data_IF_977134405204
#
_entry.id   IF_977134405204
#
_cell.length_a   1.000
_cell.length_b   1.000
_cell.length_c   1.000
_cell.angle_alpha   90.00
_cell.angle_beta   90.00
_cell.angle_gamma   90.00
#
_symmetry.space_group_name_H-M   'P 1'
#
loop_
_entity.id
_entity.type
_entity.pdbx_description
1 polymer ?
#
# COMPACT_ATOMS: atom_id res chain seq x y z
N UNK A 1 -21.29 7.24 -4.10
CA UNK A 1 -22.22 8.50 -4.93
C UNK A 1 -23.51 8.07 -3.82
N UNK A 2 -23.97 8.98 -3.32
CA UNK A 2 -25.43 9.19 -3.21
C UNK A 2 -26.42 10.45 -3.56
N UNK A 3 -27.88 10.01 -3.94
CA UNK A 3 -28.41 11.40 -4.72
C UNK A 3 -29.87 10.89 -3.54
N UNK A 4 -29.79 12.00 -3.25
CA UNK A 4 -31.98 12.54 -2.56
C UNK A 4 -32.29 12.83 -3.32
N UNK A 5 -33.66 13.43 -3.07
CA UNK A 5 -34.50 14.81 -3.81
C UNK A 5 -34.01 15.46 -2.37
N UNK A 6 -33.90 16.51 -2.98
CA UNK A 6 -33.41 17.70 -2.66
C UNK A 6 -35.25 18.39 -1.87
N UNK A 7 -35.17 19.50 -1.18
CA UNK A 7 -36.25 20.01 -0.02
C UNK A 7 -35.77 20.90 0.17
N UNK A 8 -36.62 22.06 1.20
CA UNK A 8 -36.55 23.15 2.19
C UNK A 8 -36.13 22.82 3.53
N UNK A 9 -34.51 23.64 3.76
CA UNK A 9 -33.73 23.50 4.55
C UNK A 9 -34.72 23.55 6.04
N UNK A 10 -35.82 24.04 6.33
CA UNK A 10 -36.60 24.19 7.23
C UNK A 10 -37.35 22.75 7.93
N UNK A 11 -37.49 22.32 6.62
CA UNK A 11 -37.99 20.47 6.99
C UNK A 11 -37.00 19.43 6.47
N UNK A 12 -36.00 19.47 7.09
CA UNK A 12 -34.83 18.25 6.22
C UNK A 12 -35.93 17.16 6.64
N UNK A 13 -34.81 16.15 5.54
CA UNK A 13 -35.16 14.80 5.65
C UNK A 13 -34.41 14.23 6.90
N UNK A 14 -35.21 12.94 7.61
CA UNK A 14 -34.29 12.34 8.71
C UNK A 14 -33.19 12.23 8.38
N UNK A 15 -32.83 11.66 6.57
CA UNK A 15 -31.32 11.14 6.84
C UNK A 15 -31.71 12.12 5.40
N UNK A 16 -30.03 12.51 5.66
CA UNK A 16 -29.75 13.73 4.21
C UNK A 16 -28.46 13.18 3.64
N UNK A 17 -28.20 13.59 2.07
CA UNK A 17 -26.82 12.79 1.79
C UNK A 17 -25.93 13.07 2.52
N UNK A 18 -25.09 14.02 2.80
CA UNK A 18 -24.26 14.63 3.56
C UNK A 18 -24.37 13.44 4.55
N UNK A 19 -24.81 13.53 5.56
CA UNK A 19 -25.00 12.59 6.70
C UNK A 19 -24.55 11.23 6.48
N UNK A 20 -25.28 10.80 5.43
CA UNK A 20 -25.01 9.18 4.63
C UNK A 20 -24.15 8.98 4.54
N UNK A 21 -23.49 9.68 3.83
CA UNK A 21 -21.69 9.56 2.94
C UNK A 21 -20.81 9.90 4.25
N UNK A 22 -21.21 10.96 5.56
CA UNK A 22 -20.27 10.78 6.37
C UNK A 22 -19.92 9.71 7.14
N UNK A 23 -21.21 9.17 7.25
CA UNK A 23 -21.69 8.07 8.28
C UNK A 23 -21.04 6.80 7.43
N UNK A 24 -21.09 6.70 6.10
CA UNK A 24 -20.06 5.47 5.45
C UNK A 24 -18.77 5.69 5.56
N UNK A 25 -18.28 7.22 5.17
CA UNK A 25 -16.71 7.19 5.31
C UNK A 25 -16.27 6.46 6.55
N UNK A 26 -17.10 7.25 7.73
CA UNK A 26 -16.67 6.80 8.95
C UNK A 26 -16.97 4.92 9.40
N UNK A 27 -17.98 4.24 9.26
CA UNK A 27 -17.77 2.77 8.73
C UNK A 27 -17.19 2.17 8.18
N UNK A 28 -15.88 2.57 6.96
CA UNK A 28 -15.40 2.18 6.26
C UNK A 28 -13.90 2.16 7.20
N UNK A 29 -13.41 3.22 7.37
CA UNK A 29 -12.46 3.65 8.46
C UNK A 29 -12.57 2.85 9.91
N UNK A 30 -13.74 2.55 10.24
CA UNK A 30 -13.84 2.01 11.56
C UNK A 30 -13.95 0.28 11.23
N UNK A 31 -14.23 0.22 10.25
CA UNK A 31 -13.97 -1.57 9.65
C UNK A 31 -13.26 -1.71 8.73
N UNK A 32 -12.03 -1.59 8.85
CA UNK A 32 -11.00 -1.95 8.13
C UNK A 32 -10.93 -3.45 7.82
N UNK A 33 -10.12 -3.46 6.20
CA UNK A 33 -9.56 -4.99 5.96
C UNK A 33 -9.06 -5.92 7.38
N UNK A 34 -8.75 -6.74 7.19
CA UNK A 34 -8.30 -7.73 8.26
C UNK A 34 -6.22 -7.74 7.92
N UNK A 35 -5.60 -7.84 9.23
CA UNK A 35 -4.11 -7.75 8.46
C UNK A 35 -4.00 -8.89 8.95
N UNK A 36 -3.19 -9.42 7.66
CA UNK A 36 -2.68 -10.55 7.16
C UNK A 36 -1.33 -11.17 6.57
N UNK A 37 -0.76 -12.07 6.94
CA UNK A 37 0.32 -12.65 6.84
C UNK A 37 0.28 -13.27 5.38
N UNK A 38 0.97 -12.36 4.25
CA UNK A 38 1.37 -12.64 3.14
C UNK A 38 2.80 -12.78 2.64
N UNK A 39 3.10 -13.93 1.53
CA UNK A 39 4.19 -13.99 1.66
C UNK A 39 5.45 -12.84 1.64
N UNK A 40 5.04 -11.72 0.82
CA UNK A 40 6.25 -10.07 0.98
C UNK A 40 6.51 -10.34 2.37
N UNK A 41 5.71 -10.43 3.52
CA UNK A 41 5.23 -9.75 5.12
C UNK A 41 6.06 -11.16 5.60
N UNK A 42 6.27 -12.20 5.10
CA UNK A 42 6.59 -13.26 5.82
C UNK A 42 8.22 -13.23 5.47
N UNK A 43 8.25 -13.19 4.20
CA UNK A 43 9.70 -13.24 4.19
C UNK A 43 10.38 -11.80 4.51
N UNK A 44 10.02 -10.84 4.71
CA UNK A 44 10.20 -9.58 5.64
C UNK A 44 10.98 -10.08 7.17
N UNK A 45 9.84 -10.77 7.31
CA UNK A 45 9.73 -11.30 8.99
C UNK A 45 11.13 -12.15 8.98
N UNK A 46 11.18 -13.07 8.21
CA UNK A 46 12.21 -14.27 8.52
C UNK A 46 13.81 -13.44 8.49
N UNK A 47 13.51 -12.87 7.22
CA UNK A 47 15.11 -11.95 6.98
C UNK A 47 15.66 -10.66 8.31
N UNK A 48 13.96 -10.34 8.53
CA UNK A 48 14.62 -8.83 9.25
C UNK A 48 14.71 -10.43 10.73
N UNK A 49 14.01 -10.86 11.02
CA UNK A 49 14.23 -11.41 12.22
C UNK A 49 15.72 -12.63 12.79
N UNK A 50 16.46 -12.34 11.60
CA UNK A 50 17.64 -13.39 11.76
C UNK A 50 18.71 -12.38 12.08
N UNK A 51 18.74 -10.70 11.69
CA UNK A 51 19.75 -9.42 12.16
C UNK A 51 19.23 -9.12 13.09
N UNK A 52 18.15 -9.20 13.86
CA UNK A 52 17.44 -8.69 15.09
C UNK A 52 18.02 -8.78 16.35
N UNK A 53 18.28 -8.27 17.64
CA UNK A 53 18.82 -8.75 18.66
C UNK A 53 17.80 -9.68 19.26
N UNK A 54 18.66 -10.40 20.59
CA UNK A 54 17.78 -11.81 20.67
C UNK A 54 16.58 -11.51 21.14
N UNK A 55 16.28 -10.70 21.87
CA UNK A 55 14.67 -9.90 22.68
C UNK A 55 13.74 -10.13 21.60
N UNK A 56 14.39 -9.65 20.70
CA UNK A 56 13.43 -9.29 19.47
C UNK A 56 13.26 -10.49 18.28
N UNK A 57 14.46 -11.41 18.04
CA UNK A 57 14.15 -12.59 17.67
C UNK A 57 13.36 -13.53 18.21
N UNK A 58 13.43 -13.07 19.63
CA UNK A 58 12.27 -13.93 20.30
C UNK A 58 10.52 -13.59 20.04
N UNK A 59 10.51 -12.64 19.66
CA UNK A 59 8.98 -12.50 18.76
C UNK A 59 8.97 -12.20 17.55
N UNK A 60 10.00 -12.15 16.82
CA UNK A 60 9.78 -12.65 15.48
C UNK A 60 9.68 -14.20 15.57
N UNK A 61 10.20 -14.89 16.37
CA UNK A 61 10.28 -16.41 15.87
C UNK A 61 9.19 -16.89 17.27
N UNK A 62 8.42 -16.41 17.50
CA UNK A 62 6.86 -16.83 18.21
C UNK A 62 5.85 -15.86 17.66
N UNK A 63 5.38 -15.81 16.26
CA UNK A 63 4.63 -15.03 15.71
C UNK A 63 3.57 -15.12 15.95
N UNK A 64 2.70 -16.29 16.77
CA UNK A 64 1.67 -16.66 17.01
C UNK A 64 0.95 -15.96 18.27
N UNK A 65 2.15 -15.41 18.97
CA UNK A 65 2.20 -14.49 20.32
C UNK A 65 2.31 -13.20 20.17
N UNK A 66 2.86 -12.48 19.03
CA UNK A 66 3.12 -11.04 18.47
C UNK A 66 2.51 -10.80 17.22
N UNK A 67 1.80 -11.88 16.26
CA UNK A 67 1.26 -11.91 14.94
C UNK A 67 0.33 -10.19 15.20
N UNK A 68 -0.35 -10.10 15.70
CA UNK A 68 -1.25 -8.34 15.63
C UNK A 68 -0.19 -7.48 15.61
N UNK A 69 0.32 -7.27 16.42
CA UNK A 69 1.22 -5.78 17.12
C UNK A 69 2.74 -5.95 15.52
N UNK A 70 2.86 -7.53 15.36
CA UNK A 70 3.81 -7.21 14.34
C UNK A 70 3.19 -6.80 13.07
N UNK A 71 2.24 -7.57 12.24
CA UNK A 71 1.22 -7.15 11.31
C UNK A 71 0.72 -5.24 11.02
N UNK A 72 0.59 -5.03 12.77
CA UNK A 72 0.21 -3.28 12.39
C UNK A 72 1.53 -2.86 12.42
N UNK A 73 2.15 -2.82 12.73
CA UNK A 73 3.94 -2.49 12.69
C UNK A 73 4.12 -2.27 11.02
N UNK A 74 3.81 -3.20 10.14
CA UNK A 74 4.39 -3.68 9.00
C UNK A 74 3.06 -3.40 8.08
N UNK A 75 1.90 -2.81 8.88
CA UNK A 75 1.08 -2.10 8.02
C UNK A 75 0.41 -3.31 7.10
N UNK A 76 0.57 -4.42 7.44
CA UNK A 76 0.37 -5.50 6.42
C UNK A 76 -1.47 -6.18 6.08
N UNK A 77 -2.34 -4.63 6.00
CA UNK A 77 -4.10 -5.10 5.31
C UNK A 77 -3.93 -4.26 4.05
N UNK A 78 -5.07 -4.54 3.56
CA UNK A 78 -5.81 -3.41 2.31
C UNK A 78 -5.71 -2.27 3.32
N UNK A 79 -5.28 -1.29 2.88
CA UNK A 79 -5.71 0.44 3.34
C UNK A 79 -6.84 0.86 2.77
N UNK A 80 -7.57 1.88 3.55
CA UNK A 80 -9.10 2.44 3.28
C UNK A 80 -8.22 3.60 3.66
N UNK A 81 -8.58 4.84 2.30
CA UNK A 81 -7.73 6.04 2.40
C UNK A 81 -8.73 6.84 1.48
N UNK A 82 -9.98 7.47 2.70
CA UNK A 82 -10.60 8.71 1.98
C UNK A 82 -9.91 9.98 1.66
N UNK A 83 -9.75 10.17 0.06
CA UNK A 83 -9.08 10.93 -0.70
C UNK A 83 -9.58 12.44 -1.94
N UNK A 84 -11.01 12.22 -1.63
CA UNK A 84 -11.71 13.36 -2.50
C UNK A 84 -13.06 12.94 -1.77
N UNK A 85 -13.75 14.61 -1.33
CA UNK A 85 -15.47 14.56 -1.16
C UNK A 85 -15.72 15.88 -1.61
N UNK A 86 -16.72 15.39 -1.68
CA UNK A 86 -17.76 16.73 -2.70
C UNK A 86 -19.48 16.58 -2.63
N UNK A 87 -20.29 17.63 -2.58
CA UNK A 87 -21.48 17.84 -2.04
C UNK A 87 -22.24 18.56 -2.43
N UNK A 88 -23.28 18.96 -2.73
CA UNK A 88 -24.03 20.25 -2.61
C UNK A 88 -23.72 21.09 -3.81
N UNK A 89 -25.02 21.22 -4.25
CA UNK A 89 -25.00 21.88 -5.95
C UNK A 89 -25.68 23.51 -5.58
N UNK A 90 -26.38 23.16 -4.76
CA UNK A 90 -27.69 24.29 -4.04
C UNK A 90 -27.96 24.18 -2.29
N UNK A 91 -28.02 24.88 -1.90
CA UNK A 91 -28.72 24.72 -0.34
C UNK A 91 -29.43 23.90 -0.47
N UNK A 92 -30.76 23.39 -1.47
CA UNK A 92 -31.50 22.32 -1.23
C UNK A 92 -31.10 21.61 -2.08
N UNK A 93 -30.43 21.16 -2.86
CA UNK A 93 -30.33 20.40 -3.90
C UNK A 93 -28.66 19.14 -3.40
N UNK A 94 -28.76 18.24 -3.42
CA UNK A 94 -27.32 17.37 -2.13
C UNK A 94 -27.04 16.18 -2.81
N UNK A 95 -26.54 16.38 -4.05
CA UNK A 95 -25.60 14.74 -4.38
C UNK A 95 -24.61 15.05 -3.32
N UNK A 96 -24.15 14.20 -3.08
CA UNK A 96 -22.75 14.06 -2.57
C UNK A 96 -22.17 12.42 -3.09
N UNK A 97 -20.68 12.76 -2.58
CA UNK A 97 -19.68 11.80 -3.63
C UNK A 97 -18.80 12.21 -2.78
N UNK A 98 -18.07 10.61 -2.47
CA UNK A 98 -16.59 10.49 -2.22
C UNK A 98 -15.73 9.45 -2.92
N UNK A 99 -14.62 9.55 -2.92
CA UNK A 99 -13.69 8.69 -3.68
C UNK A 99 -12.68 8.38 -2.49
N UNK A 100 -12.67 6.85 -2.80
CA UNK A 100 -11.70 6.01 -1.34
C UNK A 100 -10.79 5.51 -2.34
N UNK A 101 -9.71 5.60 -1.98
CA UNK A 101 -8.58 4.82 -2.54
C UNK A 101 -7.85 3.63 -1.69
N UNK A 102 -7.96 2.53 -2.29
CA UNK A 102 -7.51 1.03 -0.99
C UNK A 102 -5.68 0.74 -2.01
N UNK A 103 -5.45 0.55 -0.77
CA UNK A 103 -4.13 0.02 -1.68
C UNK A 103 -4.30 -1.65 -1.29
N UNK A 104 -4.30 -2.51 -1.85
CA UNK A 104 -4.97 -4.28 -2.39
C UNK A 104 -3.57 -4.59 -1.78
N UNK A 105 -3.86 -5.42 -0.76
CA UNK A 105 -3.30 -6.49 0.05
C UNK A 105 -3.15 -7.65 -0.86
N UNK A 106 -1.58 -8.23 -1.07
CA UNK A 106 -1.33 -10.08 -2.34
C UNK A 106 -2.03 -10.64 -2.12
N UNK A 107 -2.73 -11.16 -2.23
CA UNK A 107 -3.96 -12.30 -2.07
C UNK A 107 -5.32 -11.85 -2.63
N UNK A 108 -5.95 -10.47 -1.93
CA UNK A 108 -7.21 -10.14 -2.10
C UNK A 108 -7.38 -9.41 -3.76
N UNK A 109 -8.45 -9.14 -3.92
CA UNK A 109 -8.81 -8.29 -5.24
C UNK A 109 -9.61 -7.10 -5.31
N UNK A 110 -9.86 -6.87 -6.20
CA UNK A 110 -10.57 -5.39 -6.48
C UNK A 110 -12.58 -5.82 -6.13
N UNK A 111 -12.74 -6.99 -6.20
CA UNK A 111 -14.16 -7.66 -6.24
C UNK A 111 -14.44 -8.06 -4.65
N UNK A 112 -12.99 -8.14 -4.21
CA UNK A 112 -12.72 -8.64 -2.50
C UNK A 112 -13.47 -7.17 -1.94
N UNK A 113 -12.27 -6.58 -2.33
CA UNK A 113 -12.77 -4.89 -1.51
C UNK A 113 -13.65 -4.19 -2.03
N UNK A 114 -14.34 -4.11 -3.33
CA UNK A 114 -15.70 -3.44 -3.48
C UNK A 114 -16.88 -4.53 -2.76
N UNK A 115 -17.01 -5.82 -2.30
CA UNK A 115 -17.61 -6.71 -1.53
C UNK A 115 -17.69 -6.19 -0.29
N UNK A 116 -16.63 -5.83 0.45
CA UNK A 116 -16.55 -5.53 1.94
C UNK A 116 -17.21 -3.89 1.81
N UNK A 117 -16.87 -3.02 0.93
CA UNK A 117 -17.43 -2.01 1.10
C UNK A 117 -18.88 -2.02 0.83
N UNK A 118 -19.61 -2.59 0.21
CA UNK A 118 -20.91 -3.34 -0.24
C UNK A 118 -21.54 -3.19 1.25
N UNK A 119 -21.31 -4.36 1.92
CA UNK A 119 -21.14 -5.22 3.19
C UNK A 119 -20.96 -4.20 4.42
N UNK A 120 -20.18 -3.03 4.58
CA UNK A 120 -20.08 -2.02 5.54
C UNK A 120 -20.81 -0.84 5.66
N UNK A 121 -21.46 -0.62 4.31
CA UNK A 121 -21.80 0.78 4.39
C UNK A 121 -23.71 0.52 3.50
N UNK A 122 -24.23 1.70 3.97
CA UNK A 122 -26.00 1.58 3.75
C UNK A 122 -25.65 1.34 1.78
N UNK A 123 -27.31 0.32 1.76
CA UNK A 123 -27.50 0.07 0.55
C UNK A 123 -28.20 1.27 -0.50
N UNK A 124 -28.12 2.00 0.19
CA UNK A 124 -28.53 3.48 -0.42
C UNK A 124 -27.68 4.34 -1.39
N UNK A 125 -25.99 3.83 -0.99
CA UNK A 125 -25.02 3.95 -1.43
C UNK A 125 -24.51 3.49 -2.88
N UNK A 126 -24.63 4.56 -3.54
CA UNK A 126 -23.90 3.56 -4.78
C UNK A 126 -22.77 3.47 -4.83
N UNK A 127 -22.29 2.46 -4.92
CA UNK A 127 -20.39 1.87 -4.88
C UNK A 127 -20.26 1.95 -6.49
N UNK A 128 -19.09 2.37 -7.00
CA UNK A 128 -18.68 2.82 -8.75
C UNK A 128 -17.38 2.58 -8.44
N UNK A 129 -16.28 1.62 -9.12
CA UNK A 129 -15.37 1.62 -9.47
C UNK A 129 -14.87 2.64 -10.02
N UNK A 130 -13.78 3.77 -10.14
CA UNK A 130 -13.73 4.55 -11.11
C UNK A 130 -11.56 4.80 -10.90
N UNK A 131 -11.51 5.55 -11.91
CA UNK A 131 -9.56 5.83 -12.34
C UNK A 131 -9.00 4.36 -12.69
N UNK A 132 -8.07 4.04 -12.06
CA UNK A 132 -7.02 3.60 -12.21
C UNK A 132 -7.07 2.10 -11.38
N UNK A 133 -7.65 0.90 -11.96
CA UNK A 133 -7.73 -0.16 -11.52
C UNK A 133 -6.87 -1.42 -11.82
N UNK A 134 -6.44 -1.91 -10.88
CA UNK A 134 -5.39 -3.11 -11.08
C UNK A 134 -5.59 -4.41 -9.73
N UNK A 135 -5.76 -5.15 -10.04
CA UNK A 135 -5.19 -6.65 -8.60
C UNK A 135 -3.83 -5.97 -8.62
N UNK A 136 -3.36 -6.37 -6.80
CA UNK A 136 -2.02 -6.35 -6.79
C UNK A 136 -1.31 -7.55 -7.90
N UNK A 137 -0.44 -7.14 -8.03
CA UNK A 137 1.17 -7.61 -8.42
C UNK A 137 1.31 -9.28 -8.01
N UNK A 138 1.73 -9.80 -9.03
CA UNK A 138 2.20 -11.50 -8.28
C UNK A 138 3.10 -11.25 -7.91
N UNK A 139 3.68 -12.53 -6.68
CA UNK A 139 4.60 -12.15 -5.73
C UNK A 139 6.14 -12.86 -6.19
N UNK A 140 6.90 -12.29 -6.40
CA UNK A 140 8.18 -12.66 -7.29
C UNK A 140 9.09 -13.49 -5.97
N UNK A 141 9.52 -14.89 -7.05
CA UNK A 141 10.47 -15.48 -6.13
C UNK A 141 11.52 -15.08 -5.71
N UNK A 142 11.73 -14.94 -4.08
CA UNK A 142 12.98 -14.69 -3.26
C UNK A 142 14.26 -15.67 -3.66
N UNK A 143 13.88 -17.11 -4.20
CA UNK A 143 14.95 -18.29 -4.62
C UNK A 143 15.30 -18.19 -5.64
N UNK A 144 14.70 -17.17 -6.90
CA UNK A 144 14.90 -17.35 -8.25
C UNK A 144 16.77 -16.61 -8.48
N UNK A 145 17.58 -16.76 -9.38
CA UNK A 145 18.35 -16.81 -10.04
C UNK A 145 18.55 -14.85 -9.77
N UNK A 146 17.66 -14.59 -10.27
CA UNK A 146 17.85 -12.65 -10.13
C UNK A 146 17.58 -12.37 -9.58
N UNK A 147 16.86 -12.51 -7.93
CA UNK A 147 16.83 -12.17 -6.93
C UNK A 147 17.88 -12.32 -6.28
N UNK A 148 18.59 -13.43 -6.39
CA UNK A 148 20.63 -13.46 -6.06
C UNK A 148 20.98 -12.38 -6.46
N UNK A 149 21.18 -12.59 -7.36
CA UNK A 149 22.20 -11.54 -8.35
C UNK A 149 22.01 -10.60 -7.90
N UNK A 150 20.69 -9.36 -7.73
CA UNK A 150 19.91 -8.69 -6.74
C UNK A 150 20.75 -8.05 -5.94
N UNK A 151 20.39 -9.19 -4.71
CA UNK A 151 20.89 -9.55 -3.29
C UNK A 151 22.33 -9.40 -2.91
N UNK A 152 23.32 -9.68 -4.45
CA UNK A 152 24.67 -9.80 -4.32
C UNK A 152 25.10 -8.33 -4.53
N UNK A 153 24.03 -8.05 -5.78
CA UNK A 153 24.87 -6.41 -6.12
C UNK A 153 24.50 -5.46 -5.37
N UNK A 154 23.52 -5.61 -4.33
CA UNK A 154 23.28 -4.87 -2.95
C UNK A 154 24.48 -4.53 -2.30
N UNK A 155 24.67 -6.02 -1.75
CA UNK A 155 25.63 -6.31 -0.66
C UNK A 155 27.19 -6.06 -1.17
N UNK A 156 27.12 -6.36 -2.30
CA UNK A 156 28.64 -5.71 -2.89
C UNK A 156 28.88 -3.81 -3.30
N UNK A 157 28.10 -3.33 -2.88
CA UNK A 157 27.31 -1.68 -3.52
C UNK A 157 27.58 -1.14 -1.92
N UNK A 158 26.96 -1.62 -0.86
CA UNK A 158 26.20 -1.53 0.11
C UNK A 158 26.79 -2.48 1.30
N UNK A 159 28.31 -2.61 1.78
CA UNK A 159 28.53 -3.89 2.47
C UNK A 159 27.55 -3.82 3.64
N UNK A 160 27.40 -2.80 4.66
CA UNK A 160 26.85 -2.91 6.13
C UNK A 160 25.32 -2.85 5.47
N UNK A 161 24.66 -3.14 4.87
CA UNK A 161 23.50 -3.58 4.59
C UNK A 161 22.88 -4.62 4.71
N UNK A 162 21.57 -4.99 5.72
CA UNK A 162 20.66 -5.50 5.62
C UNK A 162 20.08 -5.89 4.17
N UNK A 163 19.73 -7.13 3.33
CA UNK A 163 18.52 -7.36 2.30
C UNK A 163 17.48 -7.71 2.77
N UNK A 164 16.67 -6.99 2.36
CA UNK A 164 15.50 -7.54 3.17
C UNK A 164 14.23 -7.59 2.08
N UNK A 165 13.72 -8.58 1.76
CA UNK A 165 12.17 -8.61 0.89
C UNK A 165 11.26 -7.66 1.94
N UNK A 166 10.38 -7.33 0.81
CA UNK A 166 9.46 -6.65 1.72
C UNK A 166 8.35 -6.17 0.51
N UNK A 167 7.17 -6.08 1.08
CA UNK A 167 6.01 -5.59 0.03
C UNK A 167 6.19 -3.91 -0.12
N UNK A 168 6.03 -3.34 -1.46
CA UNK A 168 5.73 -1.59 -2.03
C UNK A 168 4.40 -1.72 -1.89
N UNK A 169 4.36 -0.98 -0.89
CA UNK A 169 2.66 -0.30 -0.87
C UNK A 169 2.25 0.04 -1.89
N UNK A 170 2.90 1.15 -2.86
CA UNK A 170 2.68 1.88 -4.02
C UNK A 170 2.33 1.27 -5.53
N UNK A 171 1.76 1.42 -6.36
CA UNK A 171 1.82 1.70 -7.30
C UNK A 171 3.10 2.31 -8.30
N UNK A 172 3.63 1.17 -9.37
CA UNK A 172 4.91 1.61 -10.12
C UNK A 172 4.88 1.11 -11.51
N UNK A 173 5.55 1.31 -12.65
CA UNK A 173 5.59 0.37 -13.65
C UNK A 173 6.16 -0.92 -13.59
N UNK A 174 6.85 -1.48 -12.63
CA UNK A 174 6.93 -2.82 -12.72
C UNK A 174 5.57 -3.82 -13.27
N UNK A 175 4.23 -3.32 -13.01
CA UNK A 175 3.30 -3.80 -13.17
C UNK A 175 3.18 -4.22 -14.74
N UNK A 176 3.50 -3.35 -15.72
CA UNK A 176 3.64 -3.57 -17.12
C UNK A 176 4.43 -5.04 -17.47
N UNK A 177 5.45 -5.21 -16.33
CA UNK A 177 6.69 -6.47 -16.97
C UNK A 177 6.06 -7.60 -16.60
N UNK A 178 5.07 -7.67 -15.69
CA UNK A 178 4.72 -9.26 -15.08
C UNK A 178 3.68 -10.56 -16.36
N UNK A 179 4.03 -9.61 -17.41
CA UNK A 179 3.38 -10.16 -18.50
C UNK A 179 4.31 -11.00 -19.51
N UNK A 180 5.96 -10.19 -18.96
CA UNK A 180 6.91 -10.84 -19.52
C UNK A 180 8.27 -11.71 -18.84
N UNK A 181 7.92 -11.53 -17.49
CA UNK A 181 8.84 -12.14 -16.51
C UNK A 181 8.03 -12.44 -15.35
N UNK A 182 8.02 -13.98 -14.97
CA UNK A 182 7.45 -14.16 -13.47
C UNK A 182 8.21 -13.20 -12.43
N UNK A 183 8.96 -13.30 -12.61
CA UNK A 183 10.08 -12.23 -11.36
C UNK A 183 10.67 -10.57 -11.52
N UNK A 184 10.12 -9.85 -11.11
CA UNK A 184 9.48 -8.55 -10.97
C UNK A 184 10.19 -8.20 -9.70
N UNK A 185 11.09 -7.57 -9.74
CA UNK A 185 11.78 -6.81 -8.43
C UNK A 185 11.76 -5.45 -8.08
N UNK A 186 10.89 -4.67 -7.10
CA UNK A 186 10.88 -3.23 -7.02
C UNK A 186 12.18 -2.68 -6.27
N UNK A 187 13.02 -2.81 -6.73
CA UNK A 187 14.36 -1.61 -5.97
C UNK A 187 14.87 -0.55 -6.62
N UNK A 188 15.14 0.38 -5.98
CA UNK A 188 16.21 1.50 -6.16
C UNK A 188 16.86 2.11 -4.91
N UNK A 189 18.33 1.99 -4.73
CA UNK A 189 19.30 2.10 -3.86
C UNK A 189 19.21 4.48 -3.69
N UNK A 190 18.20 4.03 -3.13
CA UNK A 190 17.93 5.64 -2.22
C UNK A 190 17.92 5.39 -0.36
N UNK A 191 19.10 5.92 -0.12
CA UNK A 191 19.12 6.47 1.18
C UNK A 191 18.41 7.14 1.47
N UNK A 192 17.14 6.70 2.38
CA UNK A 192 16.08 7.44 2.74
C UNK A 192 16.23 7.68 4.76
N UNK A 193 15.98 8.99 5.09
CA UNK A 193 16.11 9.60 6.19
C UNK A 193 15.01 9.70 6.82
N UNK A 194 15.10 10.03 7.90
CA UNK A 194 14.03 9.89 8.90
C UNK A 194 12.99 11.35 8.02
N UNK A 195 13.24 12.30 7.75
CA UNK A 195 12.35 13.00 7.37
C UNK A 195 12.27 12.92 5.78
N UNK A 196 12.84 11.98 5.12
CA UNK A 196 12.91 11.68 3.46
C UNK A 196 11.12 11.27 3.34
N UNK A 197 10.51 10.89 4.15
CA UNK A 197 9.19 10.37 3.71
C UNK A 197 8.14 11.41 3.67
N UNK A 198 8.74 12.78 4.30
CA UNK A 198 7.95 13.75 4.13
C UNK A 198 7.98 14.72 2.79
N UNK A 199 9.24 14.70 2.39
CA UNK A 199 9.34 15.39 1.14
C UNK A 199 9.81 14.45 -0.15
N UNK A 200 8.73 13.25 -0.24
CA UNK A 200 8.36 12.64 -1.39
C UNK A 200 7.35 12.68 -1.90
N UNK A 201 7.50 13.21 -3.12
CA UNK A 201 6.26 14.06 -3.19
C UNK A 201 5.93 15.41 -3.28
N UNK A 202 6.80 15.88 -1.92
CA UNK A 202 6.47 16.74 -1.57
C UNK A 202 8.08 17.81 -1.79
N UNK A 203 7.63 19.36 -1.02
CA UNK A 203 8.34 20.39 -1.54
C UNK A 203 9.84 19.70 -1.06
N UNK A 204 10.97 20.47 -1.55
CA UNK A 204 12.21 19.93 -1.67
C UNK A 204 12.35 18.72 -1.47
N UNK A 205 12.00 17.58 -2.58
CA UNK A 205 12.52 16.18 -3.08
C UNK A 205 14.12 16.26 -3.18
N UNK A 206 14.75 15.78 -2.72
CA UNK A 206 16.49 15.76 -3.33
C UNK A 206 17.09 13.99 -3.10
N UNK A 207 18.14 14.07 -3.44
CA UNK A 207 18.86 12.78 -3.67
C UNK A 207 20.48 13.52 -3.22
N UNK A 208 21.27 13.26 -2.41
CA UNK A 208 22.38 13.38 -2.04
C UNK A 208 23.41 13.17 -3.36
N UNK A 209 24.51 13.96 -3.77
CA UNK A 209 25.15 13.42 -4.72
C UNK A 209 26.15 12.50 -4.48
N UNK A 210 26.73 12.03 -2.93
CA UNK A 210 27.07 10.84 -3.12
C UNK A 210 26.05 9.68 -3.14
N UNK A 211 24.76 9.40 -2.51
CA UNK A 211 23.95 8.51 -3.09
C UNK A 211 23.36 8.25 -4.57
N UNK A 212 23.26 9.56 -5.58
CA UNK A 212 23.44 9.26 -6.95
C UNK A 212 24.25 8.86 -7.58
N UNK A 213 25.83 9.09 -7.27
CA UNK A 213 26.84 8.21 -7.38
C UNK A 213 26.60 6.78 -6.99
N UNK A 214 26.04 6.27 -5.74
CA UNK A 214 25.77 4.64 -5.76
C UNK A 214 24.96 4.16 -6.37
N UNK A 215 23.90 4.51 -6.57
CA UNK A 215 22.67 4.70 -7.97
C UNK A 215 23.78 4.18 -9.36
N UNK A 216 24.34 5.23 -9.94
CA UNK A 216 24.99 4.60 -11.17
C UNK A 216 25.51 3.36 -10.83
N UNK A 217 26.89 3.46 -10.03
CA UNK A 217 27.41 2.48 -9.35
C UNK A 217 26.92 1.07 -9.13
N UNK A 218 25.73 1.04 -8.75
CA UNK A 218 24.98 0.08 -8.35
C UNK A 218 24.00 -0.67 -9.77
N UNK A 219 23.45 0.40 -10.78
CA UNK A 219 22.83 -0.24 -12.03
C UNK A 219 24.02 -0.20 -13.17
N UNK A 220 25.25 -0.06 -13.34
CA UNK A 220 26.52 -0.33 -13.72
C UNK A 220 26.58 -1.85 -13.57
N UNK A 221 26.69 -2.45 -11.83
CA UNK A 221 27.18 -3.70 -11.64
C UNK A 221 25.71 -4.63 -12.44
N UNK A 222 24.93 -4.21 -11.39
CA UNK A 222 23.63 -5.13 -11.63
C UNK A 222 23.59 -5.37 -13.03
N UNK A 223 23.67 -4.45 -14.36
CA UNK A 223 23.21 -4.71 -15.48
C UNK A 223 24.67 -5.81 -16.12
N UNK A 224 26.18 -5.33 -15.62
CA UNK A 224 26.98 -6.69 -16.44
C UNK A 224 26.52 -8.08 -15.42
N UNK A 225 26.01 -8.39 -14.37
CA UNK A 225 26.13 -9.74 -13.65
C UNK A 225 24.71 -9.95 -14.50
N UNK A 226 23.94 -9.67 -15.51
CA UNK A 226 22.73 -10.04 -16.04
C UNK A 226 23.34 -10.26 -17.78
N UNK A 227 24.45 -9.60 -18.55
CA UNK A 227 25.00 -10.16 -19.34
C UNK A 227 25.97 -11.30 -19.31
#
# INVERSE_FOLDING_TARGET
IVETTGGHSSAPPRENTIGMLAQAIVDLENNQRPYKLVKPVDYQLEYMGAELPFFKKMAFANPWLFKKPILEALNAHTTTAPTIIGGGVKNNVIPAEATINFRILPGETIESVKQHIINTISDKIKVESVGFLTNPSPVSSIDSESFKILEKTIRDIFPNTIVVPGLVGGGTDARYFYEISDDVYRFYPIRIGPDSMTRFHGIDEKISKVNYKEIIEFSYHLIKKFN
#
